data_IF_038788653180
#
_entry.id   IF_038788653180
#
_cell.length_a   1.000
_cell.length_b   1.000
_cell.length_c   1.000
_cell.angle_alpha   90.00
_cell.angle_beta   90.00
_cell.angle_gamma   90.00
#
_symmetry.space_group_name_H-M   'P 1'
#
loop_
_entity.id
_entity.type
_entity.pdbx_description
1 polymer ?
#
# COMPACT_ATOMS: atom_id res chain seq x y z
N UNK A 1 1.16 24.00 -62.98
CA UNK A 1 1.45 21.87 -63.47
C UNK A 1 1.24 20.87 -61.78
N UNK A 2 0.30 19.85 -62.41
CA UNK A 2 -0.35 19.12 -61.00
C UNK A 2 0.58 19.01 -59.53
N UNK A 3 -0.27 19.25 -58.45
CA UNK A 3 -0.10 18.28 -57.31
C UNK A 3 0.01 16.49 -57.60
N UNK A 4 0.68 15.85 -57.23
CA UNK A 4 1.13 14.86 -57.03
C UNK A 4 1.20 14.60 -55.57
N UNK A 5 0.44 13.51 -54.94
CA UNK A 5 0.24 13.17 -53.72
C UNK A 5 1.52 11.87 -53.35
N UNK A 6 2.56 12.38 -52.41
CA UNK A 6 3.34 11.57 -51.71
C UNK A 6 2.89 10.80 -50.61
N UNK A 7 2.60 9.25 -51.30
CA UNK A 7 1.99 8.63 -49.86
C UNK A 7 3.32 8.09 -49.18
N UNK A 8 3.14 8.41 -47.90
CA UNK A 8 4.39 7.95 -47.02
C UNK A 8 3.41 6.63 -46.76
N UNK A 9 4.28 5.34 -47.28
CA UNK A 9 3.98 3.99 -47.29
C UNK A 9 4.27 3.55 -45.98
N UNK A 10 3.62 3.78 -44.70
CA UNK A 10 3.73 3.58 -43.45
C UNK A 10 3.71 1.65 -43.16
N UNK A 11 5.24 1.24 -43.49
CA UNK A 11 5.01 -0.54 -43.33
C UNK A 11 4.91 -0.72 -41.88
N UNK A 12 3.49 -1.28 -41.95
CA UNK A 12 3.28 -2.15 -40.90
C UNK A 12 4.39 -3.26 -40.78
N UNK A 13 5.50 -3.14 -39.49
CA UNK A 13 5.58 -4.40 -39.43
C UNK A 13 5.05 -5.18 -38.33
N UNK A 14 4.42 -6.13 -38.76
CA UNK A 14 3.61 -7.49 -38.41
C UNK A 14 4.70 -8.21 -37.68
N UNK A 15 5.22 -7.91 -36.76
CA UNK A 15 5.46 -8.99 -35.66
C UNK A 15 5.39 -10.27 -35.47
N UNK A 16 5.72 -11.25 -36.44
CA UNK A 16 5.36 -12.48 -36.44
C UNK A 16 5.74 -12.97 -34.72
N UNK A 17 4.64 -13.74 -34.32
CA UNK A 17 4.92 -14.30 -32.74
C UNK A 17 5.01 -15.74 -33.40
N UNK A 18 6.02 -17.04 -33.38
CA UNK A 18 5.72 -18.15 -34.10
C UNK A 18 4.66 -18.86 -32.83
N UNK A 19 4.03 -19.27 -33.06
CA UNK A 19 3.26 -20.76 -32.31
C UNK A 19 4.05 -21.20 -31.60
N UNK A 20 4.26 -21.40 -30.46
CA UNK A 20 4.55 -22.29 -29.81
C UNK A 20 3.05 -22.95 -29.12
N UNK A 21 2.66 -24.73 -28.98
CA UNK A 21 1.75 -25.21 -28.59
C UNK A 21 1.74 -24.98 -26.80
N UNK A 22 0.97 -24.12 -26.14
CA UNK A 22 0.27 -23.87 -25.06
C UNK A 22 -0.48 -25.18 -24.83
N UNK A 23 -0.27 -26.45 -24.35
CA UNK A 23 -1.05 -27.10 -23.30
C UNK A 23 -1.05 -26.27 -21.66
N UNK A 24 -1.63 -25.67 -21.35
CA UNK A 24 -2.24 -25.20 -20.59
C UNK A 24 -3.38 -25.40 -19.68
N UNK A 25 -3.42 -26.72 -19.05
CA UNK A 25 -4.21 -27.38 -18.34
C UNK A 25 -4.57 -25.88 -17.30
N UNK A 26 -5.91 -25.51 -16.98
CA UNK A 26 -6.30 -24.45 -15.89
C UNK A 26 -5.88 -24.92 -14.59
N UNK A 27 -5.18 -24.65 -13.86
CA UNK A 27 -5.04 -25.72 -12.57
C UNK A 27 -6.49 -25.05 -11.51
N UNK A 28 -8.02 -24.39 -12.28
CA UNK A 28 -8.97 -24.45 -11.14
C UNK A 28 -9.50 -25.18 -11.38
N UNK A 29 -9.90 -25.98 -12.22
CA UNK A 29 -10.54 -27.60 -12.81
C UNK A 29 -10.00 -28.86 -11.95
N UNK A 30 -9.10 -28.90 -11.49
CA UNK A 30 -8.59 -30.31 -10.96
C UNK A 30 -8.61 -30.21 -9.05
N UNK A 31 -9.23 -29.30 -8.45
CA UNK A 31 -10.02 -29.35 -7.16
C UNK A 31 -11.03 -29.80 -7.16
N UNK A 32 -12.22 -29.95 -8.05
CA UNK A 32 -13.61 -29.73 -7.80
C UNK A 32 -13.82 -31.71 -7.58
N UNK A 33 -13.13 -32.50 -8.05
CA UNK A 33 -12.85 -34.22 -8.42
C UNK A 33 -12.91 -34.74 -6.99
N UNK A 34 -12.13 -34.25 -5.83
CA UNK A 34 -11.92 -35.17 -4.53
C UNK A 34 -12.22 -34.80 -3.25
N UNK A 35 -13.49 -33.74 -3.39
CA UNK A 35 -14.04 -33.34 -1.61
C UNK A 35 -14.97 -34.29 -1.12
N UNK A 36 -14.97 -34.97 -0.51
CA UNK A 36 -15.86 -36.30 0.40
C UNK A 36 -17.00 -35.29 0.86
N UNK A 37 -18.23 -36.01 0.33
CA UNK A 37 -19.63 -35.21 0.30
C UNK A 37 -19.88 -35.65 1.44
N UNK A 38 -19.69 -34.68 2.46
CA UNK A 38 -20.26 -34.17 3.73
C UNK A 38 -21.62 -34.27 3.78
N UNK A 39 -22.53 -35.16 4.65
CA UNK A 39 -23.74 -34.98 3.94
C UNK A 39 -24.42 -33.70 5.00
N UNK A 40 -25.54 -32.94 4.30
CA UNK A 40 -26.09 -31.40 4.80
C UNK A 40 -26.94 -32.26 5.68
N UNK A 41 -26.38 -31.98 7.36
CA UNK A 41 -27.31 -32.24 8.54
C UNK A 41 -27.55 -30.62 8.37
N UNK A 42 -28.96 -30.29 8.27
CA UNK A 42 -29.69 -29.59 8.60
C UNK A 42 -29.39 -28.70 10.42
N UNK A 43 -28.43 -27.76 10.16
CA UNK A 43 -28.58 -27.25 11.75
C UNK A 43 -29.30 -25.84 11.88
N UNK A 44 -29.92 -26.28 12.30
CA UNK A 44 -30.74 -24.61 12.62
C UNK A 44 -30.20 -23.40 13.60
N UNK A 45 -29.24 -23.20 13.20
CA UNK A 45 -28.53 -22.24 14.50
C UNK A 45 -28.85 -21.00 13.75
N UNK A 46 -29.87 -19.96 14.78
CA UNK A 46 -29.73 -18.51 14.59
C UNK A 46 -28.83 -17.99 14.91
N UNK A 47 -28.08 -17.56 13.93
CA UNK A 47 -27.14 -16.72 13.96
C UNK A 47 -26.64 -15.81 15.43
N UNK A 48 -25.89 -15.74 15.77
CA UNK A 48 -25.49 -14.42 17.19
C UNK A 48 -25.59 -13.49 15.92
N UNK A 49 -26.29 -12.26 16.29
CA UNK A 49 -26.27 -10.66 15.70
C UNK A 49 -25.48 -10.12 16.00
N UNK A 50 -24.26 -10.13 16.10
CA UNK A 50 -23.31 -9.19 16.30
C UNK A 50 -23.53 -7.73 15.95
N UNK A 51 -23.95 -6.89 16.89
CA UNK A 51 -24.36 -5.38 16.50
C UNK A 51 -23.45 -4.89 15.18
N UNK A 52 -24.45 -4.60 14.72
CA UNK A 52 -23.34 -3.53 13.07
C UNK A 52 -22.43 -2.15 14.04
N UNK A 53 -21.08 -2.51 13.15
CA UNK A 53 -20.18 -2.14 13.83
C UNK A 53 -20.16 -0.48 13.14
N UNK A 54 -20.07 0.16 14.05
CA UNK A 54 -20.28 1.77 13.30
C UNK A 54 -18.72 2.11 13.00
N UNK A 55 -19.20 2.98 11.81
CA UNK A 55 -18.51 4.05 10.90
C UNK A 55 -18.17 5.10 11.18
N UNK A 56 -17.04 5.83 12.10
CA UNK A 56 -16.80 7.04 12.58
C UNK A 56 -16.18 7.89 11.09
N UNK A 57 -17.02 8.95 10.99
CA UNK A 57 -16.31 10.14 10.34
C UNK A 57 -15.97 11.26 10.91
N UNK A 58 -15.09 11.79 11.01
CA UNK A 58 -14.94 13.34 10.97
C UNK A 58 -14.62 14.07 10.03
N UNK A 59 -15.10 15.46 9.96
CA UNK A 59 -15.09 15.99 8.99
C UNK A 59 -15.08 17.51 8.81
N UNK A 60 -14.72 18.10 7.85
CA UNK A 60 -14.08 19.56 8.14
C UNK A 60 -15.10 20.66 8.11
N UNK A 61 -15.31 21.11 9.30
CA UNK A 61 -16.06 22.10 9.20
C UNK A 61 -16.44 23.62 7.99
N UNK A 62 -15.65 23.61 6.91
CA UNK A 62 -15.60 24.72 6.17
C UNK A 62 -16.70 23.25 4.85
N UNK A 63 -16.85 21.78 5.06
CA UNK A 63 -17.09 21.33 4.19
C UNK A 63 -18.48 21.03 4.30
N UNK A 64 -19.27 21.45 5.16
CA UNK A 64 -20.62 21.42 4.90
C UNK A 64 -21.36 21.53 3.97
N UNK A 65 -20.81 22.44 3.38
CA UNK A 65 -21.20 23.34 1.94
C UNK A 65 -21.58 22.16 0.68
N UNK A 66 -21.01 21.20 0.78
CA UNK A 66 -20.87 20.35 -0.67
C UNK A 66 -22.25 19.97 -0.60
N UNK A 67 -22.76 18.77 0.39
CA UNK A 67 -24.01 18.39 0.69
C UNK A 67 -23.77 16.97 0.82
N UNK A 68 -22.24 16.47 0.60
CA UNK A 68 -21.59 14.93 0.92
C UNK A 68 -22.02 14.90 2.87
N UNK A 69 -22.08 15.86 3.57
CA UNK A 69 -21.81 15.20 5.01
C UNK A 69 -24.08 15.16 5.41
N UNK A 70 -24.76 15.61 4.49
CA UNK A 70 -26.41 14.72 4.60
C UNK A 70 -26.25 13.54 3.95
N UNK A 71 -25.71 13.38 2.89
CA UNK A 71 -25.63 12.20 2.03
C UNK A 71 -24.54 10.80 2.56
N UNK A 72 -23.84 11.31 3.87
CA UNK A 72 -23.00 10.11 4.68
C UNK A 72 -24.10 9.76 5.92
N UNK A 73 -24.68 11.21 6.27
CA UNK A 73 -25.58 10.67 7.42
C UNK A 73 -26.49 9.96 7.11
N UNK A 74 -27.04 9.40 5.78
CA UNK A 74 -27.91 8.75 5.63
C UNK A 74 -27.71 7.34 5.39
N UNK A 75 -26.05 7.23 5.47
CA UNK A 75 -25.45 5.92 5.15
C UNK A 75 -25.40 4.98 6.51
N UNK A 76 -25.87 3.57 6.35
CA UNK A 76 -25.98 2.68 7.59
C UNK A 76 -24.82 2.54 8.25
N UNK A 77 -24.91 2.75 9.67
CA UNK A 77 -23.71 2.84 10.63
C UNK A 77 -23.12 3.78 10.94
N UNK A 78 -22.86 4.65 9.60
CA UNK A 78 -22.15 6.01 9.70
C UNK A 78 -22.91 6.97 10.87
N UNK A 79 -21.50 7.32 11.83
CA UNK A 79 -21.21 8.37 12.83
C UNK A 79 -20.55 9.36 12.63
N UNK A 80 -21.20 10.82 12.38
CA UNK A 80 -20.37 11.51 11.76
C UNK A 80 -20.12 12.69 12.66
N UNK A 81 -18.74 13.28 13.03
CA UNK A 81 -18.43 14.44 14.18
C UNK A 81 -18.02 15.34 13.07
N UNK A 82 -18.69 16.26 12.63
CA UNK A 82 -18.41 18.09 12.33
C UNK A 82 -17.45 18.43 13.24
N UNK A 83 -15.94 18.95 12.98
CA UNK A 83 -15.26 19.75 13.65
C UNK A 83 -14.07 20.14 12.81
N UNK A 84 -13.57 21.43 12.94
CA UNK A 84 -12.68 22.07 12.32
C UNK A 84 -11.59 20.92 12.05
N UNK A 85 -10.54 20.49 11.46
CA UNK A 85 -9.46 19.25 10.68
C UNK A 85 -8.32 20.21 10.83
N UNK A 86 -7.19 19.96 11.07
CA UNK A 86 -6.10 20.36 10.99
C UNK A 86 -5.51 20.52 9.52
N UNK A 87 -5.75 19.28 8.75
CA UNK A 87 -5.55 18.87 7.64
C UNK A 87 -6.58 18.42 6.64
N UNK A 88 -7.15 18.54 5.27
CA UNK A 88 -7.93 17.85 4.96
C UNK A 88 -9.29 17.56 5.59
N UNK A 89 -10.18 17.17 4.75
CA UNK A 89 -11.79 17.62 4.59
C UNK A 89 -12.60 16.70 5.51
N UNK A 90 -12.24 15.43 4.98
CA UNK A 90 -13.14 13.97 5.90
C UNK A 90 -11.53 12.98 6.10
N UNK A 91 -11.83 13.06 7.56
CA UNK A 91 -11.00 11.81 8.75
C UNK A 91 -11.73 10.44 8.63
N UNK A 92 -11.39 9.39 7.88
CA UNK A 92 -11.97 8.32 8.21
C UNK A 92 -11.00 7.33 8.96
N UNK A 93 -10.64 7.77 9.92
CA UNK A 93 -9.60 7.17 10.81
C UNK A 93 -8.87 5.66 9.74
N UNK A 94 -8.30 4.66 10.92
CA UNK A 94 -7.55 3.46 10.63
C UNK A 94 -6.28 3.94 11.02
N UNK A 95 -4.88 2.77 10.61
CA UNK A 95 -3.78 2.81 11.07
C UNK A 95 -3.10 2.06 10.11
N UNK A 96 -2.14 2.92 8.92
CA UNK A 96 -2.24 4.94 9.18
C UNK A 96 -3.56 5.47 9.12
N UNK A 97 -3.69 6.91 9.62
CA UNK A 97 -4.81 7.42 9.46
C UNK A 97 -5.04 8.00 8.26
N UNK A 98 -6.06 7.27 7.47
CA UNK A 98 -6.78 7.68 6.37
C UNK A 98 -7.56 9.37 6.17
N UNK A 99 -7.08 10.06 5.37
CA UNK A 99 -7.83 11.18 4.94
C UNK A 99 -7.84 11.51 4.03
N UNK A 100 -9.17 12.05 3.31
CA UNK A 100 -9.90 13.02 2.54
C UNK A 100 -9.28 14.26 2.13
N UNK A 101 -9.01 14.41 0.93
CA UNK A 101 -8.61 16.09 0.45
C UNK A 101 -9.90 16.24 -0.87
N UNK A 102 -10.68 16.85 -0.78
CA UNK A 102 -12.04 16.85 -1.75
C UNK A 102 -10.90 18.07 -2.73
N UNK A 103 -11.57 18.08 -4.02
CA UNK A 103 -11.38 19.05 -5.15
C UNK A 103 -11.88 19.13 -6.51
N UNK A 104 -12.95 19.67 -6.32
CA UNK A 104 -13.89 19.84 -7.58
C UNK A 104 -12.80 19.90 -9.04
N UNK A 105 -13.17 19.76 -10.09
CA UNK A 105 -12.05 19.76 -11.55
C UNK A 105 -12.08 21.20 -11.23
N UNK A 106 -12.39 22.23 -11.53
CA UNK A 106 -12.15 23.56 -11.34
C UNK A 106 -11.52 24.04 -10.04
N UNK A 107 -11.30 23.61 -8.83
CA UNK A 107 -10.57 23.79 -7.38
C UNK A 107 -9.01 23.42 -7.60
N UNK A 108 -9.40 22.33 -8.50
CA UNK A 108 -7.88 21.27 -8.93
C UNK A 108 -7.33 22.16 -10.01
N UNK A 109 -7.88 23.03 -10.77
CA UNK A 109 -7.43 23.73 -12.15
C UNK A 109 -6.76 24.81 -10.95
N UNK A 110 -7.80 25.57 -10.76
CA UNK A 110 -7.02 26.79 -10.00
C UNK A 110 -6.13 26.85 -8.78
N UNK A 111 -5.80 25.76 -7.92
CA UNK A 111 -5.06 25.25 -6.99
C UNK A 111 -3.78 24.82 -7.68
N UNK A 112 -3.65 24.23 -9.21
CA UNK A 112 -2.60 23.83 -10.04
C UNK A 112 -1.80 25.18 -10.44
N UNK A 113 -2.74 26.29 -10.94
CA UNK A 113 -2.63 26.92 -11.71
C UNK A 113 -2.00 28.14 -10.80
N UNK A 114 -2.05 28.64 -9.36
CA UNK A 114 -1.74 29.33 -8.25
C UNK A 114 -0.67 28.10 -7.12
N UNK A 115 -0.01 27.08 -7.82
CA UNK A 115 0.58 26.37 -7.21
C UNK A 115 0.97 26.07 -6.00
N UNK A 116 -0.31 25.93 -5.47
CA UNK A 116 -1.04 25.57 -3.84
C UNK A 116 -1.07 24.47 -3.85
N UNK A 117 -1.92 23.20 -4.92
CA UNK A 117 -1.84 21.94 -4.79
C UNK A 117 -1.08 21.10 -4.58
N UNK A 118 0.30 21.24 -4.74
CA UNK A 118 1.69 20.36 -4.51
C UNK A 118 1.74 20.17 -3.44
N UNK A 119 2.36 21.58 -2.85
CA UNK A 119 2.67 21.75 -1.19
C UNK A 119 1.44 21.26 -0.12
N UNK A 120 0.12 21.51 -0.67
CA UNK A 120 -1.15 20.83 0.64
C UNK A 120 -0.79 19.34 0.32
N UNK A 121 -0.87 18.77 -0.75
CA UNK A 121 -0.46 17.33 -0.72
C UNK A 121 0.56 16.69 -0.07
N UNK A 122 1.68 17.65 -0.14
CA UNK A 122 2.77 17.11 0.03
C UNK A 122 2.89 17.35 1.66
N UNK A 123 2.18 18.14 2.57
CA UNK A 123 2.14 18.33 3.50
C UNK A 123 1.31 17.63 4.41
N UNK A 124 -0.03 17.06 3.48
CA UNK A 124 -0.95 16.09 4.27
C UNK A 124 0.04 14.56 4.09
N UNK A 125 0.87 14.41 3.05
CA UNK A 125 1.48 13.20 3.13
C UNK A 125 2.75 13.34 4.59
N UNK A 126 3.24 14.24 4.44
CA UNK A 126 4.55 14.57 5.79
C UNK A 126 3.76 14.25 7.20
N UNK A 127 2.44 14.75 7.27
CA UNK A 127 1.77 14.76 8.98
C UNK A 127 1.71 13.35 8.78
N UNK A 128 1.81 11.99 8.62
CA UNK A 128 1.91 10.94 9.13
C UNK A 128 0.05 10.37 8.45
N UNK A 129 -0.20 11.30 7.93
CA UNK A 129 -1.79 10.31 7.49
C UNK A 129 -1.18 9.78 6.07
N UNK A 130 -2.41 9.05 5.73
CA UNK A 130 -2.26 8.18 4.19
C UNK A 130 -3.54 9.28 3.71
N UNK A 131 -3.31 10.10 2.86
CA UNK A 131 -4.30 10.74 2.29
C UNK A 131 -4.49 10.28 0.82
N UNK A 132 -5.70 10.59 0.57
CA UNK A 132 -6.54 10.19 -0.62
C UNK A 132 -6.85 11.36 -1.04
N UNK A 133 -6.96 11.99 -2.49
CA UNK A 133 -7.10 13.13 -3.22
C UNK A 133 -8.33 12.81 -3.67
N UNK A 134 -10.00 13.17 -3.67
CA UNK A 134 -10.94 12.85 -3.94
C UNK A 134 -11.14 13.87 -4.65
N UNK A 135 -11.24 13.40 -6.33
CA UNK A 135 -11.54 14.44 -7.32
C UNK A 135 -12.64 14.63 -8.24
N UNK A 136 -13.64 15.32 -8.01
CA UNK A 136 -15.16 15.55 -8.75
C UNK A 136 -15.49 16.34 -9.54
N UNK A 137 -15.51 15.51 -10.25
CA UNK A 137 -15.60 16.29 -11.90
C UNK A 137 -14.55 15.86 -12.35
N UNK A 138 -14.21 16.06 -13.75
CA UNK A 138 -13.31 15.85 -14.89
C UNK A 138 -12.67 16.96 -15.23
N UNK A 139 -11.28 17.63 -14.35
CA UNK A 139 -10.58 18.72 -15.05
C UNK A 139 -10.12 18.68 -16.52
N UNK A 140 -10.18 17.68 -17.23
CA UNK A 140 -9.91 17.79 -18.19
C UNK A 140 -11.05 18.24 -19.23
N UNK A 141 -12.34 18.10 -18.72
CA UNK A 141 -13.51 19.00 -19.02
C UNK A 141 -14.11 20.06 -18.68
N UNK A 142 -12.94 20.44 -17.53
CA UNK A 142 -13.34 22.16 -17.62
C UNK A 142 -13.15 23.02 -18.37
N UNK A 143 -14.38 23.83 -19.14
CA UNK A 143 -14.14 24.31 -20.40
C UNK A 143 -13.64 26.01 -20.04
N UNK A 144 -13.50 26.41 -18.72
CA UNK A 144 -13.23 27.85 -18.49
C UNK A 144 -11.29 27.90 -18.49
N UNK A 145 -10.62 26.74 -18.56
CA UNK A 145 -9.28 26.69 -18.06
C UNK A 145 -8.47 26.99 -19.22
N UNK A 146 -7.77 27.70 -19.03
CA UNK A 146 -6.47 27.79 -20.18
C UNK A 146 -5.45 26.97 -20.31
N UNK A 147 -5.58 25.97 -18.83
CA UNK A 147 -4.63 25.09 -19.17
C UNK A 147 -4.24 23.78 -20.07
N UNK A 148 -3.08 23.79 -20.18
CA UNK A 148 -2.97 22.50 -21.78
C UNK A 148 -3.44 21.47 -20.90
N UNK A 149 -4.06 20.34 -21.67
CA UNK A 149 -4.35 18.83 -20.96
C UNK A 149 -3.28 18.38 -21.15
N UNK A 150 -2.01 18.31 -21.43
CA UNK A 150 -0.83 18.07 -21.23
C UNK A 150 -0.42 17.83 -19.46
N UNK A 151 -0.31 19.69 -19.31
CA UNK A 151 0.04 19.82 -17.89
C UNK A 151 -0.99 19.75 -16.76
N UNK A 152 -2.20 19.55 -16.98
CA UNK A 152 -3.27 18.21 -16.25
C UNK A 152 -2.76 16.83 -16.50
N UNK A 153 -2.33 16.24 -17.15
CA UNK A 153 -2.23 14.86 -16.90
C UNK A 153 -1.07 14.52 -16.25
N UNK A 154 0.02 15.47 -16.70
CA UNK A 154 1.50 15.32 -15.71
C UNK A 154 1.24 15.64 -14.46
N UNK A 155 0.40 16.98 -14.32
CA UNK A 155 -0.17 16.58 -12.42
C UNK A 155 -0.80 15.85 -12.02
N UNK A 156 -1.89 15.13 -12.48
CA UNK A 156 -2.29 13.53 -12.28
C UNK A 156 -1.16 12.57 -12.00
N UNK A 157 -0.37 12.39 -13.09
CA UNK A 157 0.53 11.69 -12.58
C UNK A 157 2.16 11.89 -12.16
N UNK A 158 2.12 13.29 -11.33
CA UNK A 158 3.18 13.36 -10.35
C UNK A 158 2.42 13.57 -9.35
N UNK A 159 1.22 13.49 -9.11
CA UNK A 159 0.66 13.01 -7.76
C UNK A 159 0.59 11.61 -7.44
N UNK A 160 0.33 10.73 -8.49
CA UNK A 160 -0.04 9.37 -8.67
C UNK A 160 1.47 8.59 -8.38
N UNK A 161 2.36 8.99 -9.07
CA UNK A 161 3.12 8.08 -9.14
C UNK A 161 4.61 8.60 -8.17
N UNK A 162 4.71 9.79 -7.99
CA UNK A 162 5.79 10.41 -7.64
C UNK A 162 5.39 10.98 -6.06
N UNK A 163 4.23 12.04 -5.97
CA UNK A 163 3.58 11.86 -4.43
C UNK A 163 3.15 10.76 -3.54
N UNK A 164 2.49 9.68 -4.72
CA UNK A 164 1.76 8.72 -3.81
C UNK A 164 0.65 8.69 -3.27
N UNK A 165 -0.14 9.65 -3.83
CA UNK A 165 -1.35 9.93 -3.24
C UNK A 165 -2.28 9.49 -4.38
N UNK A 166 -3.14 8.16 -3.64
CA UNK A 166 -4.43 7.98 -4.64
C UNK A 166 -5.04 8.82 -4.88
N UNK A 167 -5.89 9.04 -6.35
CA UNK A 167 -6.36 9.78 -6.70
C UNK A 167 -7.97 8.49 -6.81
N UNK A 168 -9.06 9.36 -6.14
CA UNK A 168 -10.57 8.81 -6.15
C UNK A 168 -11.44 9.46 -7.33
N UNK A 169 -11.61 9.08 -8.88
CA UNK A 169 -12.85 10.39 -9.03
C UNK A 169 -13.89 10.08 -8.79
N UNK A 170 -14.77 10.73 -8.93
CA UNK A 170 -15.95 10.95 -8.78
C UNK A 170 -16.83 11.64 -9.45
N UNK A 171 -17.93 11.55 -10.05
CA UNK A 171 -18.56 12.23 -11.49
C UNK A 171 -19.71 13.44 -10.19
N UNK A 172 -19.89 13.20 -9.19
CA UNK A 172 -20.60 13.90 -8.42
C UNK A 172 -20.73 13.96 -6.56
N UNK A 173 -21.53 14.56 -6.09
CA UNK A 173 -21.43 14.60 -4.34
C UNK A 173 -22.18 13.70 -4.14
N UNK A 174 -22.75 12.52 -4.86
CA UNK A 174 -23.59 11.38 -4.22
C UNK A 174 -22.60 9.78 -4.31
N UNK A 175 -21.86 10.31 -5.38
CA UNK A 175 -20.82 9.42 -5.70
C UNK A 175 -19.48 9.49 -4.77
N UNK A 176 -19.15 10.68 -4.54
CA UNK A 176 -18.09 10.99 -3.43
C UNK A 176 -18.58 10.81 -2.08
N UNK A 177 -19.74 10.64 -1.76
CA UNK A 177 -20.25 9.98 -0.41
C UNK A 177 -20.10 8.46 -0.39
N UNK A 178 -20.38 7.46 -1.53
CA UNK A 178 -20.10 6.48 -1.47
C UNK A 178 -18.88 6.07 -1.49
N UNK A 179 -17.74 6.86 -2.18
CA UNK A 179 -16.10 5.85 -2.26
C UNK A 179 -15.77 6.70 -0.84
N UNK A 180 -16.24 7.92 -0.23
CA UNK A 180 -15.72 7.79 1.49
C UNK A 180 -15.86 6.85 2.28
N UNK A 181 -17.49 6.56 2.01
CA UNK A 181 -18.22 5.20 2.64
C UNK A 181 -17.42 4.12 2.85
N UNK A 182 -17.81 3.35 1.27
CA UNK A 182 -16.56 2.37 1.36
C UNK A 182 -15.17 2.09 1.66
N UNK A 183 -14.09 3.66 1.30
CA UNK A 183 -13.45 3.53 1.99
C UNK A 183 -12.84 3.40 3.67
N UNK A 184 -14.19 4.46 4.19
CA UNK A 184 -14.10 4.39 5.66
C UNK A 184 -14.44 2.94 5.91
N UNK A 185 -15.54 1.51 5.21
CA UNK A 185 -15.88 1.11 5.57
C UNK A 185 -14.01 -0.47 5.48
N UNK A 186 -13.65 -0.12 4.39
CA UNK A 186 -12.79 -1.16 4.11
C UNK A 186 -11.68 -0.67 5.15
N UNK A 187 -11.67 0.27 6.25
CA UNK A 187 -10.16 0.90 6.88
C UNK A 187 -10.93 0.17 8.48
N UNK A 188 -12.04 0.27 8.71
CA UNK A 188 -12.43 0.30 10.46
C UNK A 188 -12.93 -1.08 10.47
N UNK A 189 -13.91 -1.22 9.11
CA UNK A 189 -14.43 -2.48 9.69
C UNK A 189 -13.82 -4.10 9.18
N UNK A 190 -12.72 -4.06 7.75
CA UNK A 190 -12.09 -4.85 7.66
C UNK A 190 -13.03 -5.67 6.40
N UNK A 191 -12.42 -6.24 5.75
CA UNK A 191 -12.81 -7.27 4.44
C UNK A 191 -13.61 -8.54 5.28
N UNK A 192 -13.55 -8.80 6.40
CA UNK A 192 -14.41 -9.50 7.19
C UNK A 192 -15.82 -9.55 7.68
N UNK A 193 -15.98 -8.42 7.45
CA UNK A 193 -18.00 -7.98 7.94
C UNK A 193 -19.00 -8.26 6.24
N UNK A 194 -18.29 -8.46 5.09
CA UNK A 194 -18.97 -8.30 4.15
C UNK A 194 -19.19 -9.56 3.07
N UNK A 195 -18.90 -11.05 3.63
CA UNK A 195 -19.76 -11.80 2.72
C UNK A 195 -20.32 -12.96 3.44
N UNK A 196 -21.41 -13.24 3.26
CA UNK A 196 -22.45 -13.50 3.44
C UNK A 196 -21.88 -15.34 3.12
N UNK A 197 -20.93 -15.32 2.36
CA UNK A 197 -20.05 -16.64 1.92
C UNK A 197 -18.55 -16.90 2.35
N UNK A 198 -18.55 -15.89 3.21
CA UNK A 198 -16.96 -16.20 3.59
C UNK A 198 -16.91 -16.91 5.03
N UNK A 199 -17.94 -17.71 5.46
CA UNK A 199 -18.18 -18.22 6.96
C UNK A 199 -17.17 -19.00 6.64
N UNK A 200 -15.82 -19.11 6.12
CA UNK A 200 -14.92 -20.07 6.69
C UNK A 200 -14.07 -19.40 7.60
N UNK A 201 -13.20 -19.84 8.52
CA UNK A 201 -12.90 -19.42 9.89
C UNK A 201 -11.77 -18.41 9.75
N UNK A 202 -12.37 -16.97 10.08
CA UNK A 202 -11.10 -15.47 9.96
C UNK A 202 -9.99 -15.52 9.39
N UNK A 203 -10.73 -14.75 7.79
CA UNK A 203 -9.52 -14.39 7.45
C UNK A 203 -9.26 -12.85 7.66
N UNK A 204 -9.57 -12.60 8.78
CA UNK A 204 -8.70 -11.64 9.54
C UNK A 204 -7.53 -11.90 9.97
N UNK A 205 -6.44 -11.72 9.16
CA UNK A 205 -5.38 -12.06 9.29
C UNK A 205 -4.79 -13.10 10.05
N UNK A 206 -4.62 -14.43 9.87
CA UNK A 206 -5.00 -15.64 10.64
C UNK A 206 -3.65 -15.78 11.31
N UNK A 207 -4.01 -15.48 12.39
CA UNK A 207 -2.36 -15.28 13.44
C UNK A 207 -1.56 -16.67 13.12
N UNK A 208 -0.47 -16.08 12.32
CA UNK A 208 0.88 -16.90 11.71
C UNK A 208 0.81 -17.83 12.60
N UNK A 209 0.21 -19.05 12.24
CA UNK A 209 0.71 -20.34 13.38
C UNK A 209 1.88 -20.25 13.79
N UNK A 210 2.41 -20.86 15.14
CA UNK A 210 3.96 -20.85 15.46
C UNK A 210 4.98 -21.47 14.72
N UNK A 211 3.76 -22.53 13.64
CA UNK A 211 5.00 -23.31 13.00
C UNK A 211 5.06 -21.81 11.52
N UNK A 212 3.70 -21.09 10.86
CA UNK A 212 4.11 -20.31 10.12
C UNK A 212 5.04 -19.63 10.67
N UNK A 213 5.03 -18.53 11.61
CA UNK A 213 6.02 -17.83 12.23
C UNK A 213 7.25 -18.15 12.42
N UNK A 214 7.92 -19.13 12.64
CA UNK A 214 9.33 -20.03 13.04
C UNK A 214 9.23 -20.46 11.12
N UNK A 215 8.70 -20.52 10.16
CA UNK A 215 9.08 -21.10 8.94
C UNK A 215 9.42 -19.26 8.04
N UNK A 216 8.66 -17.96 8.74
CA UNK A 216 9.16 -17.24 8.34
C UNK A 216 10.17 -16.91 8.57
N UNK A 217 10.57 -16.53 10.07
CA UNK A 217 12.24 -16.17 10.74
C UNK A 217 13.20 -16.69 10.28
N UNK A 218 13.02 -18.13 9.59
CA UNK A 218 14.24 -19.15 8.87
C UNK A 218 14.17 -18.65 7.39
N UNK A 219 12.87 -18.09 6.72
CA UNK A 219 12.78 -17.99 5.67
C UNK A 219 13.98 -16.20 5.22
N UNK A 220 13.80 -15.85 6.34
CA UNK A 220 14.24 -14.47 6.60
C UNK A 220 15.78 -14.31 6.86
N UNK A 221 16.68 -15.42 6.95
CA UNK A 221 17.94 -15.99 7.03
C UNK A 221 18.83 -15.48 5.45
N UNK A 222 19.71 -14.74 5.38
CA UNK A 222 20.34 -14.88 4.47
C UNK A 222 20.65 -16.01 3.69
N UNK A 223 20.39 -16.25 2.34
CA UNK A 223 21.44 -17.60 1.51
C UNK A 223 20.03 -18.68 2.12
N UNK A 224 19.01 -18.37 2.92
CA UNK A 224 18.21 -19.33 2.79
C UNK A 224 16.55 -19.10 1.87
N UNK A 225 16.60 -19.97 1.08
CA UNK A 225 15.15 -20.24 0.43
C UNK A 225 14.38 -21.28 1.00
N UNK A 226 13.47 -21.35 0.43
CA UNK A 226 12.25 -22.05 0.65
C UNK A 226 12.62 -23.35 0.80
N UNK A 227 13.50 -23.84 -0.17
CA UNK A 227 13.85 -25.73 -0.29
C UNK A 227 14.95 -26.10 0.97
N UNK A 228 16.05 -25.10 1.20
CA UNK A 228 16.66 -25.17 2.53
C UNK A 228 16.09 -25.09 3.73
N UNK A 229 15.01 -24.09 3.85
CA UNK A 229 14.16 -24.08 5.18
C UNK A 229 13.61 -24.67 5.29
N UNK A 230 13.10 -26.00 4.67
CA UNK A 230 12.61 -26.76 4.95
C UNK A 230 13.68 -28.22 5.41
N UNK A 231 15.13 -28.09 4.70
CA UNK A 231 15.75 -29.16 5.45
C UNK A 231 16.40 -28.28 6.42
N UNK A 232 16.93 -26.84 7.11
CA UNK A 232 17.16 -26.58 8.29
C UNK A 232 15.87 -27.13 9.40
N UNK A 233 14.64 -26.82 9.35
CA UNK A 233 13.45 -27.67 9.96
C UNK A 233 13.27 -28.98 9.70
N UNK A 234 13.79 -29.68 9.09
CA UNK A 234 14.48 -31.22 9.44
C UNK A 234 15.48 -31.00 10.14
N UNK A 235 16.75 -30.56 10.65
CA UNK A 235 17.41 -30.94 11.02
C UNK A 235 17.38 -30.49 12.17
N UNK A 236 16.83 -29.10 12.41
CA UNK A 236 16.72 -28.23 13.50
C UNK A 236 15.52 -28.60 13.92
N UNK A 237 15.25 -29.24 15.36
CA UNK A 237 14.01 -29.08 15.75
C UNK A 237 12.98 -28.09 16.86
N UNK A 238 13.65 -27.19 16.58
CA UNK A 238 13.28 -25.68 16.77
C UNK A 238 13.82 -24.57 16.53
N UNK A 239 13.76 -23.45 17.01
CA UNK A 239 14.38 -22.06 16.43
C UNK A 239 15.45 -21.91 17.43
N UNK A 240 15.41 -22.58 18.96
CA UNK A 240 16.35 -22.05 19.74
C UNK A 240 17.90 -23.11 19.26
N UNK A 241 17.09 -24.54 18.90
CA UNK A 241 18.58 -25.03 18.55
C UNK A 241 19.39 -24.52 17.11
N UNK A 242 18.60 -23.65 16.08
CA UNK A 242 19.08 -23.39 14.62
C UNK A 242 19.84 -21.89 15.59
N UNK A 243 19.72 -21.22 16.53
CA UNK A 243 19.82 -19.82 16.83
C UNK A 243 21.06 -20.05 17.74
N UNK A 244 21.21 -21.03 17.98
CA UNK A 244 22.20 -21.69 19.17
C UNK A 244 23.41 -22.84 18.39
N UNK A 245 23.31 -23.22 17.13
CA UNK A 245 24.09 -23.95 15.84
C UNK A 245 25.42 -23.65 15.64
N UNK A 246 26.72 -23.91 16.13
CA UNK A 246 27.48 -23.79 15.48
C UNK A 246 27.43 -23.87 13.80
N UNK A 247 28.74 -23.36 13.35
CA UNK A 247 29.00 -23.38 11.77
C UNK A 247 29.28 -24.56 10.74
N UNK A 248 30.01 -26.17 11.93
CA UNK A 248 29.49 -27.55 11.41
C UNK A 248 28.05 -27.56 11.73
N UNK A 249 27.63 -27.95 12.62
CA UNK A 249 25.90 -28.04 12.81
C UNK A 249 25.37 -27.68 11.80
N UNK A 250 25.52 -26.35 11.33
CA UNK A 250 25.07 -25.67 10.25
C UNK A 250 25.33 -25.76 8.83
N UNK A 251 26.62 -26.60 8.30
CA UNK A 251 26.71 -27.10 7.49
C UNK A 251 26.63 -28.55 7.25
N UNK A 252 26.12 -29.09 8.05
CA UNK A 252 25.28 -30.12 8.05
C UNK A 252 23.86 -30.43 7.08
N UNK A 253 23.48 -29.16 7.01
CA UNK A 253 22.15 -28.75 6.25
C UNK A 253 22.39 -28.68 4.95
N UNK A 254 21.43 -29.67 3.94
CA UNK A 254 21.43 -29.98 2.49
C UNK A 254 21.19 -28.75 1.82
N UNK A 255 22.30 -28.15 1.13
CA UNK A 255 22.58 -26.36 0.73
C UNK A 255 22.95 -25.22 1.34
N UNK A 256 23.00 -25.71 2.26
CA UNK A 256 23.85 -24.68 3.30
C UNK A 256 25.81 -25.57 3.53
N UNK A 257 26.19 -24.57 2.19
CA UNK A 257 28.10 -25.37 2.81
C UNK A 257 28.81 -24.44 3.64
N UNK A 258 29.78 -24.62 3.95
CA UNK A 258 31.16 -23.92 5.05
C UNK A 258 30.95 -22.40 4.92
N UNK A 259 30.97 -21.81 4.22
CA UNK A 259 31.19 -20.50 3.24
C UNK A 259 29.68 -19.75 4.33
N UNK A 260 28.80 -20.50 3.82
CA UNK A 260 27.34 -19.55 4.30
C UNK A 260 27.21 -20.45 5.70
N UNK A 261 27.26 -21.61 6.33
CA UNK A 261 27.34 -21.69 7.59
C UNK A 261 27.97 -20.84 8.06
N UNK A 262 29.15 -20.54 8.29
CA UNK A 262 29.99 -19.43 8.85
C UNK A 262 29.55 -18.42 9.15
N UNK A 263 29.14 -17.86 7.57
CA UNK A 263 28.52 -16.64 7.58
C UNK A 263 27.10 -16.27 8.24
N UNK A 264 26.18 -17.20 8.65
CA UNK A 264 25.21 -17.52 9.38
C UNK A 264 25.51 -17.69 10.41
N UNK A 265 26.67 -18.51 11.39
CA UNK A 265 27.14 -18.60 12.64
C UNK A 265 27.42 -17.10 12.84
N UNK A 266 28.33 -16.07 12.50
CA UNK A 266 28.55 -15.06 12.79
C UNK A 266 27.33 -14.04 13.01
N UNK A 267 26.19 -13.58 12.06
CA UNK A 267 25.19 -13.32 11.98
C UNK A 267 24.51 -13.52 13.21
N UNK A 268 24.34 -14.99 13.41
CA UNK A 268 23.33 -15.16 14.87
C UNK A 268 24.08 -14.86 16.04
N UNK A 269 25.06 -14.96 16.48
CA UNK A 269 26.05 -14.67 17.44
C UNK A 269 26.23 -13.26 17.05
N UNK A 270 26.42 -12.11 16.57
CA UNK A 270 26.41 -10.53 16.64
C UNK A 270 25.86 -10.19 17.42
N UNK A 271 26.86 -9.58 18.05
CA UNK A 271 25.82 -8.37 19.17
C UNK A 271 25.08 -7.63 18.17
N UNK A 272 23.24 -7.29 19.07
CA UNK A 272 22.37 -6.44 18.14
C UNK A 272 23.01 -5.26 18.88
N UNK A 273 22.77 -4.61 17.68
CA UNK A 273 22.93 -2.87 17.49
C UNK A 273 22.05 -2.27 18.85
N UNK A 274 22.76 -1.01 19.20
CA UNK A 274 22.35 -0.84 20.44
C UNK A 274 21.85 0.40 20.17
N UNK A 275 20.50 1.30 20.19
CA UNK A 275 19.69 2.39 20.90
C UNK A 275 20.80 3.63 20.18
N UNK A 276 21.95 3.59 21.02
CA UNK A 276 23.48 4.30 20.55
C UNK A 276 24.25 4.24 19.28
N UNK A 277 24.22 3.01 18.82
CA UNK A 277 25.03 3.02 17.37
C UNK A 277 24.47 2.94 16.24
N UNK A 278 23.05 2.86 16.24
CA UNK A 278 21.83 3.77 14.94
C UNK A 278 22.43 4.81 14.48
N UNK A 279 22.60 6.00 15.76
CA UNK A 279 23.30 6.99 15.48
C UNK A 279 24.34 7.75 15.30
N UNK A 280 25.04 7.04 15.40
CA UNK A 280 26.61 7.18 14.76
C UNK A 280 27.02 6.71 13.54
N UNK A 281 25.82 5.43 12.86
CA UNK A 281 26.45 5.32 11.47
C UNK A 281 25.80 6.03 10.72
N UNK A 282 24.89 7.23 11.29
CA UNK A 282 24.19 8.13 10.26
C UNK A 282 25.42 9.87 10.49
N UNK A 283 25.55 9.66 11.58
CA UNK A 283 26.72 11.27 11.75
C UNK A 283 27.94 11.15 10.86
N UNK A 284 28.19 9.81 10.66
CA UNK A 284 29.77 9.44 9.60
C UNK A 284 29.73 10.30 8.56
N UNK A 285 28.52 10.69 7.78
CA UNK A 285 28.56 11.17 6.45
C UNK A 285 28.57 13.03 6.77
N UNK A 286 27.89 13.27 7.30
CA UNK A 286 28.39 14.76 7.87
C UNK A 286 29.18 15.33 8.69
N UNK A 287 29.96 14.91 9.04
CA UNK A 287 31.50 15.79 9.87
C UNK A 287 32.10 16.14 8.69
N UNK A 288 32.43 15.38 7.45
CA UNK A 288 33.09 16.73 6.55
C UNK A 288 32.61 17.90 5.84
N UNK A 289 31.35 18.31 6.39
CA UNK A 289 30.95 19.52 6.04
C UNK A 289 31.65 20.78 7.00
N UNK A 290 31.63 20.24 7.60
CA UNK A 290 31.93 21.93 9.11
C UNK A 290 32.88 22.30 9.49
N UNK A 291 33.98 21.16 8.93
CA UNK A 291 35.36 21.72 9.15
C UNK A 291 36.25 22.32 7.56
N UNK A 292 35.28 22.85 6.98
CA UNK A 292 36.06 23.85 5.82
C UNK A 292 35.21 25.68 6.22
N UNK A 293 34.56 25.60 7.15
CA UNK A 293 34.39 27.14 7.56
C UNK A 293 34.78 28.02 9.03
N UNK A 294 36.10 27.03 9.34
CA UNK A 294 36.52 27.55 10.53
C UNK A 294 37.85 28.19 9.96
N UNK A 295 38.18 28.27 8.98
CA UNK A 295 39.56 28.50 8.59
C UNK A 295 39.87 30.38 7.75
N UNK A 296 38.59 30.44 8.16
CA UNK A 296 38.45 32.39 7.33
C UNK A 296 38.29 33.18 7.78
N UNK A 297 38.18 33.11 9.58
CA UNK A 297 38.33 34.50 10.91
C UNK A 297 39.56 34.59 11.28
N UNK A 298 41.07 33.88 10.63
CA UNK A 298 41.73 34.30 11.56
C UNK A 298 43.06 34.89 10.58
N UNK A 299 42.48 35.48 9.24
CA UNK A 299 43.28 36.30 8.36
C UNK A 299 42.72 37.03 7.89
N UNK A 300 42.08 38.14 8.88
CA UNK A 300 41.90 39.82 8.33
C UNK A 300 42.47 40.52 9.85
N UNK A 301 43.66 40.65 10.19
CA UNK A 301 44.02 42.27 10.50
C UNK A 301 43.11 43.33 9.69
#
# INVERSE_FOLDING_TARGET
MMFRPMTLDVREHLVKIPEREKRFACYHCLRKAQAPRIGRRRIGQSMPQYPPVPIHIRIDSQEQRSGIPDLLATMPQVHIKVIPLHMGDYDIGGDPCRVFERKTGSDFLCSLEQGRLFPQLTALRKSGFAPILLLEGDPLCVGHSQMRPESIRGALAYITAILRVPILPSGKPAESAHLIYAAARQCQVGPAAHSPAAHGPAAGRRRATPSEQQMQIVLALPGIGRITARAVCARFRSLHELLNADAAQLATVPGVGSSRAAALEQLLHAALPTSHDALTSKRGQDVQMQATYSIKEQELK
#
